data_IF_053139254257
#
_entry.id   IF_053139254257
#
_cell.length_a   1.000
_cell.length_b   1.000
_cell.length_c   1.000
_cell.angle_alpha   90.00
_cell.angle_beta   90.00
_cell.angle_gamma   90.00
#
_symmetry.space_group_name_H-M   'P 1'
#
loop_
_entity.id
_entity.type
_entity.pdbx_description
1 polymer ?
#
# COMPACT_ATOMS: atom_id res chain seq x y z
N UNK A 1 2.43 -2.56 21.51
CA UNK A 1 3.17 -2.52 23.18
C UNK A 1 3.38 -3.64 23.44
N UNK A 2 2.79 -4.64 23.57
CA UNK A 2 2.96 -5.23 24.78
C UNK A 2 2.73 -7.24 24.28
N UNK A 3 3.68 -7.51 23.76
CA UNK A 3 4.25 -8.32 22.14
C UNK A 3 3.86 -9.67 23.36
N UNK A 4 5.03 -10.09 24.39
CA UNK A 4 5.30 -10.93 24.76
C UNK A 4 3.70 -11.31 25.89
N UNK A 5 3.08 -10.49 26.20
CA UNK A 5 2.58 -11.19 27.48
C UNK A 5 1.50 -11.43 26.32
N UNK A 6 0.76 -10.81 24.97
CA UNK A 6 -0.73 -11.15 24.70
C UNK A 6 -0.25 -12.27 24.16
N UNK A 7 0.84 -12.76 23.81
CA UNK A 7 1.63 -14.05 23.02
C UNK A 7 1.28 -15.15 24.11
N UNK A 8 2.04 -15.00 25.03
CA UNK A 8 1.47 -15.94 26.44
C UNK A 8 0.00 -16.42 27.43
N UNK A 9 -0.65 -14.72 26.86
CA UNK A 9 -2.46 -15.39 27.53
C UNK A 9 -3.04 -15.63 26.00
N UNK A 10 -2.43 -15.30 25.06
CA UNK A 10 -3.36 -16.38 24.03
C UNK A 10 -2.77 -18.02 23.92
N UNK A 11 -1.52 -18.29 24.36
CA UNK A 11 -0.79 -19.28 23.98
C UNK A 11 -1.42 -20.52 25.72
N UNK A 12 -1.53 -19.37 26.69
CA UNK A 12 -2.46 -20.47 27.89
C UNK A 12 -3.86 -20.44 27.62
N UNK A 13 -4.71 -19.32 26.82
CA UNK A 13 -6.09 -19.52 26.33
C UNK A 13 -6.34 -20.68 25.70
N UNK A 14 -5.65 -20.91 24.71
CA UNK A 14 -5.09 -22.65 23.72
C UNK A 14 -5.20 -23.48 24.43
N UNK A 15 -4.00 -23.82 25.65
CA UNK A 15 -3.63 -24.56 26.27
C UNK A 15 -4.86 -25.09 27.18
N UNK A 16 -5.35 -24.34 27.92
CA UNK A 16 -6.81 -24.41 28.42
C UNK A 16 -7.84 -25.06 27.76
N UNK A 17 -8.16 -24.71 26.73
CA UNK A 17 -9.46 -24.56 25.55
C UNK A 17 -8.99 -25.62 25.20
N UNK A 18 -7.79 -26.02 24.54
CA UNK A 18 -7.53 -27.36 23.73
C UNK A 18 -8.23 -28.98 24.08
N UNK A 19 -8.07 -29.43 25.81
CA UNK A 19 -8.98 -30.17 25.74
C UNK A 19 -10.19 -30.57 25.88
N UNK A 20 -11.14 -29.38 26.23
CA UNK A 20 -12.17 -29.27 25.95
C UNK A 20 -12.86 -29.14 24.64
N UNK A 21 -11.92 -28.98 23.85
CA UNK A 21 -12.95 -29.30 21.99
C UNK A 21 -13.25 -29.99 21.77
N UNK A 22 -12.58 -31.52 22.43
CA UNK A 22 -13.68 -33.10 21.99
C UNK A 22 -15.15 -32.89 22.94
N UNK A 23 -15.30 -31.96 23.31
CA UNK A 23 -16.70 -31.96 24.23
C UNK A 23 -17.81 -31.67 23.70
N UNK A 24 -17.26 -30.26 22.79
CA UNK A 24 -18.35 -29.16 22.73
C UNK A 24 -17.89 -28.56 21.02
N UNK A 25 -18.91 -28.14 20.50
CA UNK A 25 -18.48 -27.67 19.09
C UNK A 25 -18.14 -25.92 18.91
N UNK A 26 -19.17 -25.62 20.00
CA UNK A 26 -19.02 -24.45 20.12
C UNK A 26 -17.18 -23.86 20.87
N UNK A 27 -16.54 -24.77 21.84
CA UNK A 27 -15.67 -24.14 22.16
C UNK A 27 -14.35 -24.96 21.37
N UNK A 28 -14.63 -25.71 20.05
CA UNK A 28 -13.68 -25.91 18.77
C UNK A 28 -13.69 -24.42 18.09
N UNK A 29 -15.06 -24.21 18.11
CA UNK A 29 -14.81 -22.73 17.22
C UNK A 29 -14.23 -21.29 18.10
N UNK A 30 -14.14 -21.42 19.20
CA UNK A 30 -13.24 -20.76 19.92
C UNK A 30 -11.55 -21.12 19.91
N UNK A 31 -11.79 -22.43 20.20
CA UNK A 31 -10.00 -22.34 19.99
C UNK A 31 -9.49 -21.99 18.62
N UNK A 32 -10.61 -22.33 16.80
CA UNK A 32 -9.60 -21.79 16.25
C UNK A 32 -9.75 -20.45 15.74
N UNK A 33 -10.73 -19.82 16.88
CA UNK A 33 -10.67 -17.89 16.93
C UNK A 33 -9.27 -17.40 17.57
N UNK A 34 -9.10 -17.85 18.66
CA UNK A 34 -7.97 -17.72 19.29
C UNK A 34 -6.14 -18.05 18.54
N UNK A 35 -5.77 -19.38 17.55
CA UNK A 35 -5.35 -19.44 16.76
C UNK A 35 -5.24 -18.42 15.72
N UNK A 36 -6.36 -18.24 15.13
CA UNK A 36 -6.39 -17.17 14.17
C UNK A 36 -5.69 -15.73 14.51
N UNK A 37 -6.38 -15.07 15.84
CA UNK A 37 -5.71 -14.21 16.50
C UNK A 37 -4.17 -14.04 17.11
N UNK A 38 -3.83 -15.07 17.41
CA UNK A 38 -2.48 -15.45 17.86
C UNK A 38 -1.56 -15.49 16.11
N UNK A 39 -2.48 -16.07 15.11
CA UNK A 39 -1.59 -16.05 13.91
C UNK A 39 -1.77 -14.30 13.79
N UNK A 40 -2.11 -13.59 13.18
CA UNK A 40 -2.68 -12.25 13.24
C UNK A 40 -1.21 -11.94 14.03
N UNK A 41 -1.61 -11.59 15.21
CA UNK A 41 -0.69 -11.08 15.87
C UNK A 41 0.86 -11.69 15.49
N UNK A 42 1.36 -12.94 15.44
CA UNK A 42 2.48 -13.39 14.85
C UNK A 42 2.91 -12.80 13.79
N UNK A 43 2.08 -12.39 12.48
CA UNK A 43 2.39 -12.07 11.77
C UNK A 43 2.96 -10.46 11.35
N UNK A 44 1.97 -9.79 12.20
CA UNK A 44 2.20 -8.17 12.30
C UNK A 44 3.17 -8.40 12.96
N UNK A 45 3.91 -8.57 13.80
CA UNK A 45 5.01 -9.12 14.75
C UNK A 45 6.13 -9.20 13.66
N UNK A 46 6.21 -10.00 13.09
CA UNK A 46 7.52 -10.30 11.33
C UNK A 46 7.30 -8.94 10.63
N UNK A 47 6.03 -8.39 10.14
CA UNK A 47 5.68 -7.40 9.58
C UNK A 47 6.36 -6.40 10.01
N UNK A 48 6.03 -5.97 11.57
CA UNK A 48 6.50 -4.44 11.99
C UNK A 48 8.71 -4.43 12.48
N UNK A 49 8.89 -6.01 12.72
CA UNK A 49 10.56 -6.45 12.54
C UNK A 49 10.85 -6.27 11.42
N UNK A 50 10.11 -6.20 10.04
CA UNK A 50 10.32 -6.44 8.90
C UNK A 50 11.68 -8.05 8.53
N UNK A 51 11.10 -8.42 9.36
CA UNK A 51 11.86 -10.20 9.52
C UNK A 51 11.07 -10.82 8.30
N UNK A 52 11.45 -11.61 7.10
CA UNK A 52 10.52 -12.44 6.14
C UNK A 52 11.40 -13.55 6.09
N UNK A 53 12.53 -13.70 6.45
CA UNK A 53 13.04 -14.90 6.88
C UNK A 53 12.52 -16.15 7.50
N UNK A 54 12.50 -17.27 7.15
CA UNK A 54 11.59 -18.32 8.08
C UNK A 54 12.44 -18.26 9.30
N UNK A 55 11.33 -18.05 10.46
CA UNK A 55 11.82 -18.38 12.17
C UNK A 55 11.43 -19.55 11.94
N UNK A 56 11.90 -20.61 13.15
CA UNK A 56 11.66 -21.41 14.17
C UNK A 56 10.15 -21.77 14.09
N UNK A 57 9.28 -21.50 13.79
CA UNK A 57 8.10 -21.28 14.23
C UNK A 57 7.12 -21.73 13.25
N UNK A 58 7.39 -22.13 11.63
CA UNK A 58 6.47 -22.23 10.65
C UNK A 58 5.85 -21.06 10.44
N UNK A 59 5.88 -19.96 10.38
CA UNK A 59 5.25 -19.31 10.39
C UNK A 59 4.58 -18.64 9.16
N UNK A 60 5.27 -18.84 8.11
CA UNK A 60 4.93 -18.78 6.69
C UNK A 60 3.99 -20.48 6.27
N UNK A 61 4.24 -21.53 6.59
CA UNK A 61 3.63 -22.94 6.19
C UNK A 61 2.04 -22.53 7.26
N UNK A 62 1.79 -21.75 8.24
CA UNK A 62 0.75 -21.45 9.06
C UNK A 62 -0.17 -20.41 7.74
N UNK A 63 0.59 -19.57 7.64
CA UNK A 63 0.18 -18.27 6.93
C UNK A 63 -0.60 -18.96 5.67
N UNK A 64 -0.05 -19.72 5.05
CA UNK A 64 -0.06 -20.75 3.82
C UNK A 64 -1.55 -21.33 4.26
N UNK A 65 -1.53 -22.22 5.14
CA UNK A 65 -2.32 -22.98 5.74
C UNK A 65 -3.70 -22.21 5.66
N UNK A 66 -3.86 -20.86 6.35
CA UNK A 66 -4.87 -19.75 6.46
C UNK A 66 -5.19 -19.53 5.13
N UNK A 67 -4.49 -19.56 4.47
CA UNK A 67 -4.85 -18.35 2.69
C UNK A 67 -5.51 -19.87 2.36
N UNK A 68 -5.05 -20.83 2.26
CA UNK A 68 -5.78 -22.13 1.49
C UNK A 68 -7.04 -22.81 1.89
N UNK A 69 -7.30 -22.23 3.39
CA UNK A 69 -8.47 -22.82 3.92
C UNK A 69 -9.61 -22.02 3.27
N UNK A 70 -10.83 -22.51 2.91
CA UNK A 70 -12.02 -22.19 2.64
C UNK A 70 -12.92 -21.36 4.05
N UNK A 71 -12.46 -20.43 4.17
CA UNK A 71 -13.52 -19.33 4.86
C UNK A 71 -14.60 -19.64 4.54
N UNK A 72 -15.76 -19.27 5.19
CA UNK A 72 -17.34 -19.04 5.41
C UNK A 72 -17.11 -17.17 5.17
N UNK A 73 -18.19 -17.05 4.39
CA UNK A 73 -18.45 -15.17 4.55
C UNK A 73 -18.33 -14.62 6.01
N UNK A 74 -19.28 -15.08 6.83
CA UNK A 74 -19.45 -14.80 8.39
C UNK A 74 -18.27 -15.22 9.33
N UNK A 75 -16.97 -16.10 9.33
CA UNK A 75 -16.28 -16.50 9.66
C UNK A 75 -14.87 -15.62 9.58
N UNK A 76 -14.57 -15.13 8.41
CA UNK A 76 -13.31 -14.58 8.23
C UNK A 76 -13.18 -13.47 8.87
N UNK A 77 -11.71 -13.68 9.46
CA UNK A 77 -11.00 -12.42 9.88
C UNK A 77 -10.32 -11.78 8.68
N UNK A 78 -10.89 -10.39 8.63
CA UNK A 78 -10.95 -9.58 7.26
C UNK A 78 -9.33 -8.88 7.55
N UNK A 79 -8.98 -8.51 9.06
CA UNK A 79 -7.65 -8.09 9.37
C UNK A 79 -6.19 -9.12 9.18
N UNK A 80 -6.76 -10.32 9.04
CA UNK A 80 -5.74 -12.06 9.36
C UNK A 80 -5.59 -11.80 7.93
N UNK A 81 -6.51 -12.21 7.10
CA UNK A 81 -6.15 -12.07 6.12
C UNK A 81 -5.43 -11.02 4.67
N UNK A 82 -5.84 -9.36 5.27
CA UNK A 82 -5.17 -8.22 4.95
C UNK A 82 -3.65 -8.40 5.35
N UNK A 83 -3.47 -8.89 6.51
CA UNK A 83 -2.29 -9.05 7.09
C UNK A 83 -1.14 -10.04 6.75
N UNK A 84 -2.02 -11.10 6.17
CA UNK A 84 -1.48 -12.47 5.89
C UNK A 84 -1.23 -12.34 4.16
N UNK A 85 -2.05 -11.97 3.49
CA UNK A 85 -1.80 -11.32 1.94
C UNK A 85 -0.39 -10.38 1.64
N UNK A 86 -0.37 -9.53 2.58
CA UNK A 86 0.41 -8.45 3.07
C UNK A 86 2.21 -8.85 3.22
N UNK A 87 2.11 -9.93 4.19
CA UNK A 87 3.48 -10.98 4.71
C UNK A 87 3.74 -11.68 3.30
N UNK A 88 2.54 -12.35 2.57
CA UNK A 88 3.01 -13.18 1.29
C UNK A 88 3.46 -12.43 0.30
N UNK A 89 3.24 -10.97 0.11
CA UNK A 89 3.72 -10.17 -0.75
C UNK A 89 5.09 -9.76 -0.59
N UNK A 90 5.36 -9.18 0.54
CA UNK A 90 6.74 -8.90 1.39
C UNK A 90 7.54 -10.12 1.51
N UNK A 91 7.49 -11.47 1.45
CA UNK A 91 7.89 -12.40 1.16
C UNK A 91 8.74 -12.92 -0.22
N UNK A 92 7.97 -12.08 -0.94
CA UNK A 92 8.05 -12.51 -2.65
C UNK A 92 7.46 -13.38 -3.08
N UNK A 93 6.43 -14.05 -2.45
CA UNK A 93 5.85 -15.54 -2.72
C UNK A 93 4.88 -15.94 -4.01
N UNK A 94 5.05 -15.14 -4.90
CA UNK A 94 4.49 -15.09 -6.06
C UNK A 94 3.67 -15.77 -6.33
N UNK A 95 4.41 -16.96 -6.75
CA UNK A 95 3.50 -17.82 -7.46
C UNK A 95 2.18 -18.83 -6.37
N UNK A 96 2.86 -18.67 -5.22
CA UNK A 96 1.63 -19.17 -3.99
C UNK A 96 0.31 -17.77 -3.88
N UNK A 97 0.77 -16.73 -3.82
CA UNK A 97 -0.41 -15.96 -4.46
C UNK A 97 -1.50 -16.02 -5.58
N UNK A 98 -0.27 -16.27 -6.58
CA UNK A 98 -1.35 -16.57 -7.88
C UNK A 98 -2.11 -17.93 -8.21
N UNK A 99 -1.08 -18.77 -7.15
CA UNK A 99 -2.25 -19.96 -7.35
C UNK A 99 -3.94 -19.72 -5.99
N UNK A 100 -3.46 -19.24 -5.36
CA UNK A 100 -5.01 -18.88 -4.09
C UNK A 100 -6.37 -18.73 -5.01
N UNK A 101 -7.20 -19.34 -5.08
CA UNK A 101 -8.87 -19.81 -5.42
C UNK A 101 -9.13 -18.29 -4.63
N UNK A 102 -10.16 -17.87 -4.94
CA UNK A 102 -10.76 -16.76 -4.55
C UNK A 102 -11.83 -17.35 -3.53
N UNK A 103 -11.71 -17.25 -2.18
CA UNK A 103 -12.51 -17.73 -0.98
C UNK A 103 -13.15 -16.28 -0.57
N UNK A 104 -14.58 -16.22 -0.41
CA UNK A 104 -15.14 -15.08 0.34
C UNK A 104 -15.65 -13.64 -0.77
N UNK A 105 -16.68 -13.02 -0.61
CA UNK A 105 -16.70 -11.46 -1.15
C UNK A 105 -15.60 -10.83 -0.80
N UNK A 106 -16.02 -10.74 0.81
CA UNK A 106 -15.46 -9.73 1.43
C UNK A 106 -13.83 -9.23 1.27
N UNK A 107 -13.35 -10.50 1.18
CA UNK A 107 -11.91 -10.97 1.15
C UNK A 107 -11.78 -10.73 -0.26
N UNK A 108 -12.00 -10.92 -1.53
CA UNK A 108 -12.35 -10.69 -2.68
C UNK A 108 -11.12 -9.63 -3.06
N UNK A 109 -11.36 -8.22 -2.43
CA UNK A 109 -10.52 -7.05 -2.78
C UNK A 109 -9.24 -7.39 -2.27
N UNK A 110 -8.58 -7.76 -1.36
CA UNK A 110 -7.37 -7.94 -1.02
C UNK A 110 -6.77 -8.79 -1.76
N UNK A 111 -7.27 -10.10 -2.09
CA UNK A 111 -6.77 -11.18 -2.92
C UNK A 111 -6.40 -10.82 -4.42
N UNK A 112 -7.81 -10.07 -4.80
CA UNK A 112 -7.65 -9.28 -6.27
C UNK A 112 -6.20 -8.31 -6.26
N UNK A 113 -6.50 -7.51 -5.59
CA UNK A 113 -5.22 -6.69 -4.93
C UNK A 113 -4.04 -7.49 -4.76
N UNK A 114 -3.71 -8.31 -4.14
CA UNK A 114 -2.60 -8.57 -3.84
C UNK A 114 -1.97 -9.60 -5.02
N UNK A 115 -2.90 -9.93 -5.94
CA UNK A 115 -2.64 -11.00 -7.24
C UNK A 115 -2.02 -9.82 -8.20
N UNK A 116 -2.60 -8.59 -8.52
CA UNK A 116 -2.23 -7.98 -8.94
C UNK A 116 -0.80 -7.49 -8.99
N UNK A 117 -0.47 -6.93 -7.63
CA UNK A 117 0.95 -6.69 -7.34
C UNK A 117 2.05 -7.97 -7.42
N UNK A 118 1.41 -9.64 -6.90
CA UNK A 118 2.39 -10.37 -7.28
C UNK A 118 2.64 -10.74 -9.11
N UNK A 119 1.35 -10.37 -9.88
CA UNK A 119 1.93 -10.34 -11.30
C UNK A 119 2.76 -9.18 -11.70
N UNK A 120 3.10 -8.08 -10.83
CA UNK A 120 3.91 -6.94 -11.28
C UNK A 120 5.25 -7.01 -10.78
N UNK A 121 5.63 -8.11 -9.65
CA UNK A 121 6.26 -8.24 -9.27
C UNK A 121 7.42 -9.69 -10.16
N UNK A 122 6.46 -10.48 -10.51
CA UNK A 122 6.96 -11.52 -11.72
C UNK A 122 7.33 -10.84 -12.91
N UNK A 123 7.65 -9.68 -13.36
CA UNK A 123 7.93 -8.76 -14.21
C UNK A 123 9.91 -8.30 -13.85
N UNK A 124 9.69 -8.54 -12.94
CA UNK A 124 11.66 -7.98 -12.34
C UNK A 124 12.47 -8.55 -13.27
N UNK A 125 12.45 -9.54 -14.16
CA UNK A 125 13.75 -10.17 -15.19
C UNK A 125 13.08 -9.86 -16.72
N UNK A 126 11.98 -8.67 -16.76
CA UNK A 126 11.81 -8.12 -18.12
C UNK A 126 12.05 -7.03 -18.11
N UNK A 127 12.27 -6.09 -19.29
CA UNK A 127 13.17 -4.48 -19.24
C UNK A 127 11.97 -3.74 -19.11
N UNK A 128 10.39 -4.22 -19.16
CA UNK A 128 9.19 -3.11 -18.87
C UNK A 128 8.27 -4.14 -18.64
N UNK A 129 7.69 -3.03 -17.15
CA UNK A 129 6.48 -3.77 -16.62
C UNK A 129 5.24 -3.35 -17.58
N UNK A 130 4.58 -4.67 -17.88
CA UNK A 130 3.33 -4.81 -18.78
C UNK A 130 2.69 -3.75 -18.86
N UNK A 131 2.17 -2.70 -19.94
CA UNK A 131 1.29 -1.28 -19.42
C UNK A 131 -0.51 -2.04 -19.22
N UNK A 132 -0.74 -3.63 -19.48
CA UNK A 132 -2.20 -3.89 -19.05
C UNK A 132 -1.98 -3.99 -17.43
N UNK A 133 -1.03 -4.61 -16.92
CA UNK A 133 -0.94 -4.69 -15.39
C UNK A 133 -0.97 -3.63 -14.60
N UNK A 134 -0.56 -2.32 -15.38
CA UNK A 134 -0.27 -1.42 -14.78
C UNK A 134 -1.85 -0.13 -15.00
N UNK A 135 -2.30 -0.56 -15.93
CA UNK A 135 -3.70 -0.05 -15.97
C UNK A 135 -4.61 -0.77 -15.27
N UNK A 136 -4.69 -2.07 -15.40
CA UNK A 136 -5.41 -2.64 -14.23
C UNK A 136 -5.35 -2.10 -12.38
N UNK A 137 -3.97 -2.25 -12.30
CA UNK A 137 -3.86 -1.19 -10.75
C UNK A 137 -4.14 0.28 -10.57
N UNK A 138 -4.01 0.76 -11.93
CA UNK A 138 -4.68 2.28 -12.09
C UNK A 138 -6.56 1.81 -11.96
N UNK A 139 -6.70 1.32 -12.51
CA UNK A 139 -8.54 1.01 -12.53
C UNK A 139 -8.91 0.86 -11.12
N UNK A 140 -8.44 -0.31 -10.57
CA UNK A 140 -8.70 -0.36 -9.32
C UNK A 140 -8.11 0.53 -8.27
N UNK A 141 -7.46 0.98 -8.14
CA UNK A 141 -6.76 2.32 -6.94
C UNK A 141 -8.27 3.08 -7.60
N UNK A 142 -8.37 3.72 -8.45
CA UNK A 142 -9.21 4.85 -8.95
C UNK A 142 -10.90 4.21 -8.66
N UNK A 143 -11.27 3.06 -8.81
CA UNK A 143 -12.63 2.81 -8.39
C UNK A 143 -12.49 2.37 -6.48
N UNK A 144 -11.28 2.43 -6.09
CA UNK A 144 -11.87 2.32 -4.63
C UNK A 144 -11.80 3.75 -4.06
N UNK A 145 -10.82 5.09 -4.88
CA UNK A 145 -10.84 6.45 -4.64
C UNK A 145 -12.31 6.90 -5.07
N UNK A 146 -12.95 6.41 -6.19
CA UNK A 146 -14.14 7.49 -6.36
C UNK A 146 -14.95 7.10 -5.43
N UNK A 147 -15.94 8.13 -4.93
CA UNK A 147 -17.12 8.40 -4.16
C UNK A 147 -17.41 8.34 -5.09
N UNK A 148 -18.45 7.42 -5.51
CA UNK A 148 -19.95 7.64 -6.66
C UNK A 148 -20.60 8.32 -6.40
N UNK A 149 -21.03 9.76 -6.51
CA UNK A 149 -22.03 10.40 -6.40
C UNK A 149 -22.97 9.79 -7.10
N UNK A 150 -24.22 9.56 -6.68
CA UNK A 150 -25.09 8.96 -6.58
C UNK A 150 -25.97 10.58 -7.37
N UNK A 151 -25.82 10.39 -8.14
CA UNK A 151 -26.87 11.68 -9.00
C UNK A 151 -27.88 11.42 -9.39
N UNK A 152 -29.04 11.89 -9.27
CA UNK A 152 -30.30 11.56 -9.40
C UNK A 152 -30.53 10.96 -10.68
N UNK A 153 -29.85 10.97 -11.56
CA UNK A 153 -29.92 10.31 -13.26
C UNK A 153 -29.23 9.05 -13.55
N UNK A 154 -28.87 8.51 -12.41
CA UNK A 154 -28.00 6.93 -12.93
C UNK A 154 -29.00 5.90 -13.20
N UNK A 155 -30.18 6.39 -13.14
CA UNK A 155 -31.17 4.93 -13.36
C UNK A 155 -30.96 4.52 -14.91
N UNK A 156 -30.70 5.79 -15.30
CA UNK A 156 -31.22 5.54 -16.93
C UNK A 156 -30.41 4.94 -17.91
N UNK A 157 -29.80 4.78 -17.59
CA UNK A 157 -28.30 4.07 -18.64
C UNK A 157 -27.89 2.87 -18.65
N UNK A 158 -27.95 1.89 -18.05
CA UNK A 158 -27.96 0.57 -17.69
C UNK A 158 -28.81 -0.43 -17.79
N UNK A 159 -28.63 -0.39 -19.26
CA UNK A 159 -29.59 -1.26 -19.99
C UNK A 159 -29.05 -2.49 -20.60
N UNK A 160 -27.62 -2.53 -20.52
CA UNK A 160 -27.14 -3.57 -21.52
C UNK A 160 -25.57 -4.15 -20.89
N UNK A 161 -25.26 -3.80 -19.37
CA UNK A 161 -24.44 -5.08 -19.13
C UNK A 161 -24.42 -5.89 -18.35
N UNK A 162 -24.62 -6.86 -18.61
CA UNK A 162 -24.69 -8.39 -17.40
C UNK A 162 -24.40 -8.00 -16.43
N UNK A 163 -26.20 -8.46 -15.40
CA UNK A 163 -26.11 -8.65 -14.18
C UNK A 163 -24.86 -8.05 -12.90
N UNK A 164 -25.06 -6.94 -12.64
CA UNK A 164 -23.86 -6.54 -11.14
C UNK A 164 -25.10 -5.97 -10.34
N UNK A 165 -25.76 -7.30 -9.57
CA UNK A 165 -27.18 -7.31 -8.28
C UNK A 165 -26.24 -5.51 -7.43
N UNK A 166 -27.22 -5.09 -7.18
CA UNK A 166 -26.70 -4.06 -6.13
C UNK A 166 -26.14 -4.69 -5.20
N UNK A 167 -25.03 -3.83 -4.57
CA UNK A 167 -24.55 -4.26 -3.56
C UNK A 167 -23.22 -2.79 -2.88
N UNK A 168 -23.71 -1.59 -2.57
CA UNK A 168 -23.24 -0.55 -2.43
C UNK A 168 -22.39 -1.09 -1.09
N UNK A 169 -22.56 -2.04 -0.48
CA UNK A 169 -21.17 -2.17 0.86
C UNK A 169 -20.28 -3.42 0.41
N UNK A 170 -20.15 -3.81 -0.75
CA UNK A 170 -18.88 -4.62 -1.39
C UNK A 170 -18.04 -3.48 -2.07
N UNK A 171 -17.60 -2.47 -1.30
CA UNK A 171 -16.28 -1.74 -1.99
C UNK A 171 -15.13 -1.55 -0.65
N UNK A 172 -14.16 -2.03 -1.11
CA UNK A 172 -13.35 -1.87 0.18
C UNK A 172 -13.21 -0.06 0.16
N UNK A 173 -13.01 0.52 1.41
CA UNK A 173 -12.55 1.47 1.55
C UNK A 173 -11.25 2.24 1.66
N UNK A 174 -11.37 3.34 1.31
CA UNK A 174 -9.89 4.16 1.50
C UNK A 174 -9.21 3.70 2.81
N UNK A 175 -9.78 3.34 3.22
CA UNK A 175 -9.64 3.21 4.90
C UNK A 175 -8.88 1.81 5.08
N UNK A 176 -9.69 0.80 4.57
CA UNK A 176 -9.21 -0.39 4.03
C UNK A 176 -7.83 -0.85 3.20
N UNK A 177 -7.99 0.33 2.42
CA UNK A 177 -6.41 0.35 1.37
C UNK A 177 -5.87 0.90 1.95
N UNK A 178 -5.83 1.53 2.52
CA UNK A 178 -4.57 2.48 3.42
C UNK A 178 -4.01 1.18 4.58
N UNK A 179 -4.98 0.95 5.30
CA UNK A 179 -4.47 -0.59 5.96
C UNK A 179 -3.90 -1.20 5.31
N UNK A 180 -4.22 -1.83 4.29
CA UNK A 180 -3.32 -2.67 3.62
C UNK A 180 -1.94 -2.45 3.26
N UNK A 181 -1.60 -1.39 2.04
CA UNK A 181 -0.61 -1.02 1.76
C UNK A 181 0.36 -0.36 2.81
N UNK A 182 0.37 0.04 4.32
CA UNK A 182 1.13 0.39 4.97
C UNK A 182 1.76 -1.33 5.79
N UNK A 183 0.71 -2.58 5.54
CA UNK A 183 1.33 -3.35 5.63
C UNK A 183 2.80 -4.39 4.96
N UNK A 184 2.69 -3.84 3.68
CA UNK A 184 3.64 -4.24 2.53
C UNK A 184 4.44 -3.39 2.52
N UNK A 185 5.70 -4.16 2.97
CA UNK A 185 7.52 -4.11 3.07
C UNK A 185 8.39 -4.47 1.98
N UNK A 186 7.43 -4.62 0.77
CA UNK A 186 8.30 -4.68 -0.67
C UNK A 186 8.78 -3.67 -1.49
N UNK A 187 9.76 -3.36 -1.47
CA UNK A 187 10.20 -2.22 -1.89
C UNK A 187 10.16 -2.22 -3.10
N UNK A 188 9.75 -2.13 -3.88
CA UNK A 188 9.53 -2.27 -5.82
C UNK A 188 7.76 -1.67 -5.68
N UNK A 189 7.29 -2.98 -4.67
CA UNK A 189 5.89 -2.14 -4.37
C UNK A 189 5.47 -0.88 -4.31
N UNK A 190 6.33 -0.57 -2.74
CA UNK A 190 6.36 0.59 -2.51
C UNK A 190 6.31 1.30 -3.50
N UNK A 191 7.72 1.35 -4.16
CA UNK A 191 7.95 2.68 -5.67
C UNK A 191 6.96 2.79 -6.13
N UNK A 192 5.82 1.68 -6.88
CA UNK A 192 5.32 1.54 -7.84
C UNK A 192 3.56 2.33 -7.30
N UNK A 193 3.52 1.80 -6.00
CA UNK A 193 1.93 2.42 -5.28
C UNK A 193 2.52 3.96 -4.64
N UNK A 194 3.70 4.21 -4.59
CA UNK A 194 4.16 5.86 -4.26
C UNK A 194 3.33 6.38 -5.93
N UNK A 195 4.07 5.99 -6.69
CA UNK A 195 4.73 6.46 -8.52
C UNK A 195 2.89 6.64 -8.57
N UNK A 196 2.32 5.32 -8.37
CA UNK A 196 0.66 5.89 -8.94
C UNK A 196 0.21 7.03 -8.12
N UNK A 197 0.41 7.19 -6.70
CA UNK A 197 -0.26 8.00 -6.23
C UNK A 197 0.49 9.24 -6.20
N UNK A 198 1.55 9.66 -6.53
CA UNK A 198 2.13 10.69 -6.99
C UNK A 198 1.26 11.69 -8.09
N UNK A 199 1.13 10.43 -9.14
CA UNK A 199 0.74 10.51 -10.68
C UNK A 199 -0.73 11.08 -10.60
N UNK A 200 -1.66 10.19 -9.69
CA UNK A 200 -2.78 10.52 -9.53
C UNK A 200 -3.16 12.14 -9.01
N UNK A 201 -2.12 12.71 -7.91
CA UNK A 201 -1.91 13.82 -7.56
C UNK A 201 -1.28 14.81 -8.35
N UNK A 202 -0.81 15.00 -9.34
CA UNK A 202 -0.53 14.92 -10.32
C UNK A 202 -1.59 15.55 -11.17
N UNK A 203 -2.71 15.09 -11.31
CA UNK A 203 -3.46 15.00 -12.61
C UNK A 203 -4.92 15.56 -12.03
N UNK A 204 -4.84 15.54 -10.89
CA UNK A 204 -5.80 16.27 -10.11
C UNK A 204 -5.33 17.30 -10.06
N UNK A 205 -3.78 18.32 -9.89
CA UNK A 205 -3.94 18.96 -9.71
C UNK A 205 -2.99 20.02 -10.76
N UNK A 206 -3.59 19.66 -11.68
CA UNK A 206 -2.65 20.11 -13.33
C UNK A 206 -2.57 21.84 -13.35
N UNK A 207 -3.94 22.24 -13.31
CA UNK A 207 -4.12 23.28 -13.07
C UNK A 207 -3.72 24.11 -12.39
N UNK A 208 -3.18 23.72 -11.33
CA UNK A 208 -2.63 24.95 -10.10
C UNK A 208 -1.02 24.94 -9.91
N UNK A 209 -0.07 23.98 -10.61
CA UNK A 209 0.87 23.99 -10.18
C UNK A 209 2.09 23.72 -12.05
N UNK A 210 2.92 24.10 -11.67
CA UNK A 210 3.61 23.97 -12.81
C UNK A 210 4.87 23.43 -12.20
N UNK A 211 5.05 22.48 -11.54
CA UNK A 211 6.27 21.53 -10.97
C UNK A 211 5.88 20.17 -11.28
N UNK A 212 6.66 19.63 -12.38
CA UNK A 212 6.60 18.58 -12.60
C UNK A 212 7.47 17.33 -11.45
N UNK A 213 6.22 16.71 -10.78
CA UNK A 213 6.55 15.94 -9.68
C UNK A 213 7.70 14.57 -10.36
N UNK A 214 8.36 14.38 -9.75
CA UNK A 214 9.64 13.19 -10.49
C UNK A 214 9.19 11.73 -10.14
N UNK A 215 9.14 10.94 -10.63
CA UNK A 215 8.19 9.76 -10.54
C UNK A 215 9.36 8.22 -11.48
N UNK A 216 9.47 7.39 -11.10
CA UNK A 216 10.47 6.40 -11.37
C UNK A 216 9.63 5.47 -12.29
N UNK A 217 8.42 5.43 -12.21
CA UNK A 217 7.02 4.54 -13.28
C UNK A 217 6.16 5.62 -13.75
N UNK A 218 6.50 7.14 -13.65
CA UNK A 218 5.86 8.28 -14.31
C UNK A 218 5.43 7.89 -15.90
N UNK A 219 6.12 7.48 -16.72
CA UNK A 219 5.63 7.14 -18.07
C UNK A 219 4.76 5.75 -18.38
N UNK A 220 4.54 5.01 -17.19
CA UNK A 220 3.72 3.78 -17.19
C UNK A 220 2.32 4.14 -16.86
N UNK A 221 2.14 5.40 -16.52
CA UNK A 221 0.50 5.59 -16.18
C UNK A 221 0.04 6.80 -17.19
N UNK A 222 -1.13 6.62 -17.32
CA UNK A 222 -1.82 7.51 -17.75
C UNK A 222 -1.68 8.95 -17.73
N UNK A 223 -1.85 9.93 -18.77
CA UNK A 223 -1.69 10.91 -18.70
C UNK A 223 -2.80 12.07 -18.87
N UNK A 224 -4.27 11.08 -18.81
CA UNK A 224 -5.10 12.22 -18.14
C UNK A 224 -6.31 10.94 -17.35
N UNK A 225 -7.00 11.79 -16.39
CA UNK A 225 -8.36 10.80 -15.79
C UNK A 225 -9.48 11.55 -16.28
N UNK A 226 -10.62 10.50 -16.86
CA UNK A 226 -11.88 10.21 -17.02
C UNK A 226 -12.64 11.58 -15.92
N UNK A 227 -13.57 11.94 -16.15
CA UNK A 227 -14.43 12.47 -15.90
C UNK A 227 -15.19 12.14 -14.69
N UNK A 228 -15.01 11.09 -14.88
CA UNK A 228 -16.02 10.01 -13.52
C UNK A 228 -15.21 10.31 -12.44
N UNK A 229 -13.93 9.88 -12.95
CA UNK A 229 -12.75 9.90 -11.86
C UNK A 229 -12.28 11.23 -11.49
N UNK A 230 -12.69 12.37 -11.91
CA UNK A 230 -12.50 13.65 -11.18
C UNK A 230 -13.44 13.99 -9.31
N UNK A 231 -14.13 13.11 -9.48
CA UNK A 231 -15.20 13.11 -8.43
C UNK A 231 -13.92 12.84 -6.91
N UNK A 232 -12.99 12.67 -7.22
CA UNK A 232 -11.68 11.81 -6.38
C UNK A 232 -11.37 13.19 -5.69
N UNK A 233 -11.42 13.43 -4.12
CA UNK A 233 -11.21 14.45 -3.46
C UNK A 233 -9.50 14.33 -3.44
N UNK A 234 -8.78 15.73 -3.48
CA UNK A 234 -7.51 15.69 -3.47
C UNK A 234 -7.47 15.75 -1.52
N UNK A 235 -7.79 16.11 -1.27
CA UNK A 235 -7.73 15.05 0.61
C UNK A 235 -7.42 14.15 0.90
N UNK A 236 -8.02 13.16 0.24
CA UNK A 236 -8.35 11.86 0.47
C UNK A 236 -6.48 11.16 -0.18
N UNK A 237 -6.52 12.00 -1.66
CA UNK A 237 -5.28 11.09 -2.01
C UNK A 237 -4.00 11.51 -1.38
N UNK A 238 -3.89 13.00 -0.73
CA UNK A 238 -2.82 13.38 -0.01
C UNK A 238 -2.74 12.93 1.27
N UNK A 239 -3.85 12.17 1.90
CA UNK A 239 -4.01 11.32 3.05
C UNK A 239 -3.15 10.00 3.34
N UNK A 240 -4.00 9.61 2.31
CA UNK A 240 -2.85 8.05 1.32
C UNK A 240 -1.40 8.14 1.00
N UNK A 241 -1.15 8.91 0.54
CA UNK A 241 -0.33 9.39 0.19
C UNK A 241 1.33 9.76 1.03
N UNK A 242 0.53 10.53 2.27
CA UNK A 242 1.00 10.82 3.26
C UNK A 242 1.44 9.54 4.08
N UNK A 243 0.23 8.77 4.47
CA UNK A 243 0.44 7.49 5.11
C UNK A 243 1.69 6.66 4.95
N UNK A 244 1.82 6.85 3.69
CA UNK A 244 2.55 5.55 2.64
C UNK A 244 3.68 6.29 3.12
N UNK A 245 4.30 7.53 3.09
CA UNK A 245 5.39 8.27 3.03
C UNK A 245 5.64 7.93 4.56
N UNK A 246 4.86 8.15 5.23
CA UNK A 246 5.32 7.92 7.15
C UNK A 246 6.10 6.29 7.19
N UNK A 247 5.42 5.39 6.33
CA UNK A 247 5.62 4.36 6.32
C UNK A 247 6.96 3.72 5.67
N UNK A 248 7.10 4.78 4.52
CA UNK A 248 8.26 4.68 3.91
C UNK A 248 9.74 5.35 4.80
N UNK A 249 9.10 6.14 5.41
CA UNK A 249 10.50 6.73 6.86
C UNK A 249 10.63 5.93 7.49
N UNK A 250 9.77 5.23 8.27
CA UNK A 250 9.53 4.05 9.36
C UNK A 250 10.42 2.80 8.77
N UNK A 251 10.70 2.62 7.69
CA UNK A 251 11.04 1.45 6.95
C UNK A 251 12.82 1.72 7.37
N UNK A 252 12.99 0.33 8.04
CA UNK A 252 14.60 -0.11 7.98
C UNK A 252 15.66 -0.42 6.99
N UNK A 253 14.93 -1.27 6.23
CA UNK A 253 15.56 -2.03 5.25
C UNK A 253 15.33 -1.53 3.52
N UNK A 254 14.55 -0.63 3.28
CA UNK A 254 14.19 0.11 1.81
C UNK A 254 16.06 0.23 1.40
N UNK A 255 16.40 -0.22 0.47
CA UNK A 255 17.35 0.04 -0.39
C UNK A 255 17.47 1.90 -1.02
N UNK A 256 19.00 2.09 -0.29
CA UNK A 256 19.18 3.69 -0.67
C UNK A 256 18.34 4.79 -1.53
N UNK A 257 19.02 3.28 -3.31
CA UNK A 257 18.46 4.61 -4.32
C UNK A 257 16.58 4.48 -4.12
N UNK A 258 16.25 3.68 -3.72
CA UNK A 258 14.51 3.60 -3.75
C UNK A 258 14.15 4.67 -2.58
N UNK A 259 14.16 4.34 -1.50
CA UNK A 259 14.49 5.26 -0.10
C UNK A 259 14.67 7.18 -1.33
N UNK A 260 16.10 7.29 -1.59
CA UNK A 260 16.40 8.81 -2.10
C UNK A 260 15.04 9.26 -3.03
N UNK A 261 14.87 8.12 -3.79
CA UNK A 261 13.70 8.76 -5.41
C UNK A 261 12.56 8.66 -4.58
N UNK A 262 12.01 8.11 -3.67
CA UNK A 262 10.67 8.32 -2.89
C UNK A 262 10.65 9.82 -2.14
N UNK A 263 11.86 9.77 -1.24
CA UNK A 263 11.99 11.33 -0.59
C UNK A 263 12.02 12.35 -1.82
N UNK A 264 12.62 12.17 -3.10
CA UNK A 264 12.74 13.62 -4.05
C UNK A 264 10.76 13.71 -4.22
N UNK A 265 10.25 12.48 -4.51
CA UNK A 265 9.08 12.27 -5.32
C UNK A 265 8.15 13.51 -4.05
N UNK A 266 8.58 13.39 -2.71
CA UNK A 266 7.24 13.65 -1.36
C UNK A 266 8.01 15.26 -1.41
N UNK A 267 9.05 15.52 -1.68
CA UNK A 267 9.70 17.03 -1.61
C UNK A 267 8.82 17.57 -3.07
N UNK A 268 9.04 17.07 -3.74
CA UNK A 268 8.39 17.61 -5.35
C UNK A 268 6.56 17.96 -4.79
N UNK A 269 5.87 16.74 -4.26
CA UNK A 269 4.82 16.86 -4.07
C UNK A 269 4.24 18.17 -3.02
N UNK A 270 5.21 18.47 -2.07
CA UNK A 270 5.44 19.47 -0.38
C UNK A 270 5.56 20.36 -1.54
N UNK A 271 6.52 20.95 -3.12
CA UNK A 271 7.14 21.95 -3.44
C UNK A 271 5.52 22.67 -4.19
N UNK A 272 4.67 21.48 -4.91
CA UNK A 272 3.62 21.56 -5.62
C UNK A 272 2.55 22.20 -4.69
N UNK A 273 2.77 21.90 -3.51
CA UNK A 273 1.50 22.35 -2.45
C UNK A 273 2.13 24.17 -1.66
N UNK A 274 3.11 24.83 -2.34
CA UNK A 274 3.85 25.94 -1.85
C UNK A 274 4.02 25.44 -0.54
N UNK A 275 4.34 24.32 0.03
CA UNK A 275 5.52 24.48 1.32
C UNK A 275 6.66 24.04 1.00
N UNK A 276 7.11 25.13 0.92
CA UNK A 276 8.37 24.88 0.52
C UNK A 276 9.25 24.98 1.67
N UNK A 277 9.59 25.71 3.15
CA UNK A 277 10.14 24.81 4.02
C UNK A 277 9.77 23.34 4.17
N UNK A 278 9.18 22.56 3.68
CA UNK A 278 8.77 21.05 4.22
C UNK A 278 9.82 20.79 3.20
N UNK A 279 9.03 21.11 1.65
CA UNK A 279 9.89 20.64 0.57
C UNK A 279 11.35 20.79 0.55
N UNK A 280 12.09 21.86 1.17
CA UNK A 280 13.49 22.01 1.31
C UNK A 280 14.37 20.68 2.58
N UNK A 281 13.64 20.72 3.30
CA UNK A 281 13.37 19.37 4.24
C UNK A 281 13.38 18.03 3.94
N UNK A 282 12.56 17.86 2.96
CA UNK A 282 12.48 16.88 2.27
C UNK A 282 13.81 16.63 1.14
N UNK A 283 13.94 17.37 0.46
CA UNK A 283 15.09 17.08 -0.68
C UNK A 283 16.17 17.13 0.07
N UNK A 284 16.74 18.04 1.23
CA UNK A 284 17.77 17.78 2.08
C UNK A 284 17.72 16.27 2.50
N UNK A 285 16.95 15.57 3.21
CA UNK A 285 16.80 14.51 3.20
C UNK A 285 16.90 13.19 2.49
N UNK A 286 16.51 14.02 1.36
CA UNK A 286 16.76 12.76 -0.12
C UNK A 286 18.42 12.72 -0.06
N UNK A 287 19.17 13.85 -0.16
CA UNK A 287 20.70 13.93 -0.77
C UNK A 287 21.20 12.56 0.50
N UNK A 288 20.75 13.76 1.55
CA UNK A 288 21.67 12.70 2.81
C UNK A 288 21.53 11.58 2.84
N UNK A 289 20.32 11.06 2.32
CA UNK A 289 20.39 9.56 2.42
C UNK A 289 21.26 8.63 1.13
N UNK A 290 21.56 9.59 0.33
CA UNK A 290 22.10 9.22 -0.92
C UNK A 290 23.50 9.74 -1.18
N UNK A 291 23.69 10.43 -0.20
CA UNK A 291 25.50 10.77 0.23
C UNK A 291 25.92 10.03 1.28
N UNK A 292 25.02 9.35 2.26
CA UNK A 292 25.43 9.26 3.60
C UNK A 292 25.82 10.41 4.42
N UNK A 293 25.23 11.46 3.93
CA UNK A 293 25.23 12.33 4.90
C UNK A 293 26.31 13.10 4.56
N UNK A 294 26.31 13.86 2.78
CA UNK A 294 27.28 14.49 2.14
C UNK A 294 28.75 14.05 2.32
N UNK A 295 28.84 13.21 2.51
CA UNK A 295 30.03 11.91 2.75
C UNK A 295 30.69 11.69 1.43
N UNK A 296 29.89 11.41 0.36
CA UNK A 296 30.28 11.23 -0.57
C UNK A 296 29.43 12.13 -1.88
N UNK A 297 30.37 12.29 -2.95
CA UNK A 297 30.01 13.15 -3.82
C UNK A 297 27.87 12.47 -4.06
N UNK A 298 27.70 13.80 -4.65
CA UNK A 298 26.31 13.46 -5.62
C UNK A 298 26.55 12.82 -7.20
N UNK A 299 25.71 11.32 -7.23
CA UNK A 299 26.38 10.91 -8.17
C UNK A 299 25.67 11.10 -9.30
N UNK A 300 24.62 11.69 -9.48
CA UNK A 300 23.68 11.57 -10.46
C UNK A 300 23.09 12.59 -11.43
N UNK A 301 23.39 12.50 -13.01
CA UNK A 301 23.06 13.79 -13.89
C UNK A 301 21.07 13.51 -13.02
N UNK A 302 20.49 12.49 -12.81
CA UNK A 302 19.30 13.21 -12.68
C UNK A 302 19.36 14.24 -11.09
N UNK A 303 20.26 14.98 -11.01
CA UNK A 303 20.15 15.94 -10.05
C UNK A 303 19.67 17.47 -10.22
N UNK A 304 19.64 17.59 -11.56
CA UNK A 304 19.86 18.98 -12.31
C UNK A 304 18.34 19.59 -11.79
N UNK A 305 17.00 18.54 -12.33
CA UNK A 305 16.24 18.75 -11.74
C UNK A 305 15.33 18.94 -10.46
N UNK A 306 16.37 18.38 -9.68
CA UNK A 306 16.30 18.22 -7.88
C UNK A 306 16.44 19.55 -7.61
N UNK A 307 17.50 20.49 -8.19
CA UNK A 307 18.45 21.22 -7.83
C UNK A 307 17.68 22.30 -8.47
N UNK A 308 17.20 22.34 -9.45
CA UNK A 308 16.51 23.21 -9.83
C UNK A 308 15.14 23.71 -8.98
N UNK A 309 14.63 22.26 -8.69
CA UNK A 309 13.20 22.89 -7.23
C UNK A 309 13.71 23.02 -6.19
N UNK A 310 14.68 23.40 -5.70
CA UNK A 310 15.28 23.40 -4.37
C UNK A 310 15.61 24.59 -4.45
N UNK A 311 16.65 25.35 -5.80
CA UNK A 311 16.87 26.68 -5.63
C UNK A 311 15.45 27.44 -5.84
N UNK A 312 14.26 26.95 -6.04
CA UNK A 312 12.57 27.72 -5.94
C UNK A 312 12.28 27.50 -5.05
N UNK A 313 12.33 26.68 -4.27
CA UNK A 313 11.90 26.38 -2.76
C UNK A 313 12.69 27.24 -1.88
N UNK A 314 14.41 28.01 -2.14
CA UNK A 314 14.84 28.63 -1.55
C UNK A 314 14.67 30.17 -1.89
N UNK A 315 14.36 30.41 -2.80
CA UNK A 315 13.50 31.91 -3.69
C UNK A 315 12.56 32.29 -3.12
N UNK A 316 11.65 31.27 -2.74
CA UNK A 316 10.19 31.77 -2.30
C UNK A 316 10.46 31.71 -0.36
N UNK A 317 11.28 31.09 0.33
CA UNK A 317 11.68 31.15 1.53
C UNK A 317 12.46 32.66 1.60
N UNK A 318 13.05 32.85 0.69
CA UNK A 318 13.78 34.32 1.01
C UNK A 318 12.71 35.35 0.86
N UNK A 319 11.79 35.22 -0.30
CA UNK A 319 10.88 36.18 -0.48
C UNK A 319 9.60 36.37 1.09
N UNK A 320 9.33 35.27 1.49
CA UNK A 320 8.43 35.37 2.71
C UNK A 320 9.49 36.20 4.37
N UNK A 321 10.42 36.05 3.81
CA UNK A 321 11.64 36.68 5.26
C UNK A 321 11.38 38.28 5.00
N UNK A 322 11.02 38.76 4.19
CA UNK A 322 11.30 40.24 3.64
C UNK A 322 9.82 40.64 2.97
N UNK A 323 8.78 40.08 3.89
CA UNK A 323 7.08 40.71 3.72
C UNK A 323 6.64 40.49 5.26
#
# INVERSE_FOLDING_TARGET
KNHTQSRLLLSQAIDILSPLHHQDISIGQVVKYLHYDRLLFDLTESISKQTFLDNENNLWEKCQSFLKENHSDNDINTDLVRVALAYALSRNEIQFLQSLIQTGRRTRFYLDLAKVFARLLNNENQPQIRPELVRELWDRILDILSDKLQGPGAIKQSRNRHQQSNTLNDKLSVVDLQKFLINIHHPILMQIIFSLLSRLYSLILVEQSHVDIYSEYSRYWPTSIDYRQRSIRTSTVAQLTQALFEHIQASKYLPIQIKSSLYRTQADIYLTLQQYTQAMHIYIDAISIETAIFSSPVVSQQDDTMIRNMIKAALQLGKMKFQ
#
